data_IF_244554823537
#
_entry.id   IF_244554823537
#
_cell.length_a   1.000
_cell.length_b   1.000
_cell.length_c   1.000
_cell.angle_alpha   90.00
_cell.angle_beta   90.00
_cell.angle_gamma   90.00
#
_symmetry.space_group_name_H-M   'P 1'
#
loop_
_entity.id
_entity.type
_entity.pdbx_description
1 polymer ?
#
# COMPACT_ATOMS: atom_id res chain seq x y z
N UNK A 1 -109.50 -28.92 58.17
CA UNK A 1 -109.36 -29.60 58.97
C UNK A 1 -107.98 -31.03 58.49
N UNK A 2 -106.91 -31.12 58.80
CA UNK A 2 -105.66 -31.82 58.17
C UNK A 2 -105.82 -33.09 58.81
N UNK A 3 -105.87 -34.61 57.85
CA UNK A 3 -105.11 -35.50 58.64
C UNK A 3 -103.77 -35.85 59.32
N UNK A 4 -103.59 -36.00 60.35
CA UNK A 4 -102.01 -36.65 61.17
C UNK A 4 -101.95 -38.16 60.42
N UNK A 5 -100.68 -38.67 59.78
CA UNK A 5 -100.46 -39.55 59.76
C UNK A 5 -99.63 -40.55 61.18
N UNK A 6 -99.68 -41.80 60.79
CA UNK A 6 -99.21 -42.31 62.47
C UNK A 6 -97.83 -42.61 61.98
N UNK A 7 -97.19 -42.55 62.88
CA UNK A 7 -95.52 -42.95 63.23
C UNK A 7 -94.92 -44.37 62.82
N UNK A 8 -94.21 -44.70 61.63
CA UNK A 8 -93.79 -46.35 61.64
C UNK A 8 -92.21 -46.24 62.33
N UNK A 9 -93.07 -47.17 63.25
CA UNK A 9 -92.12 -48.17 64.10
C UNK A 9 -91.43 -49.19 63.48
N UNK A 10 -89.83 -49.40 63.36
CA UNK A 10 -88.77 -50.30 62.51
C UNK A 10 -88.13 -51.02 64.04
N UNK A 11 -88.39 -52.30 64.06
CA UNK A 11 -87.55 -52.86 64.77
C UNK A 11 -86.07 -53.55 64.18
N UNK A 12 -85.26 -53.07 65.36
CA UNK A 12 -83.85 -53.60 64.88
C UNK A 12 -83.73 -54.70 65.59
N UNK A 13 -82.97 -55.71 65.31
CA UNK A 13 -82.74 -56.72 65.85
C UNK A 13 -81.33 -56.80 66.64
N UNK A 14 -80.84 -57.25 67.32
CA UNK A 14 -79.94 -57.02 68.34
C UNK A 14 -78.78 -57.69 67.78
N UNK A 15 -78.66 -58.57 66.37
CA UNK A 15 -77.22 -58.79 65.41
C UNK A 15 -77.22 -57.72 64.59
N UNK A 16 -78.41 -56.71 63.71
CA UNK A 16 -78.19 -55.74 63.19
C UNK A 16 -77.07 -55.01 63.62
N UNK A 17 -77.08 -54.29 65.00
CA UNK A 17 -76.36 -53.58 65.80
C UNK A 17 -74.35 -54.02 65.66
N UNK A 18 -74.00 -55.32 65.45
CA UNK A 18 -73.32 -55.94 65.81
C UNK A 18 -72.63 -56.07 64.32
N UNK A 19 -73.27 -56.17 63.22
CA UNK A 19 -73.07 -55.91 62.01
C UNK A 19 -72.29 -54.56 61.28
N UNK A 20 -73.26 -53.81 61.78
CA UNK A 20 -73.33 -51.70 61.35
C UNK A 20 -71.92 -51.68 61.74
N UNK A 21 -71.67 -51.79 63.37
CA UNK A 21 -70.07 -51.91 64.03
C UNK A 21 -69.04 -52.37 63.45
N UNK A 22 -69.51 -53.50 62.76
CA UNK A 22 -68.07 -53.70 62.14
C UNK A 22 -68.14 -53.48 60.45
N UNK A 23 -69.40 -53.11 59.95
CA UNK A 23 -69.08 -52.23 58.57
C UNK A 23 -68.73 -51.09 59.11
N UNK A 24 -69.21 -50.06 59.78
CA UNK A 24 -68.34 -49.10 60.08
C UNK A 24 -67.00 -48.71 60.28
N UNK A 25 -66.46 -49.82 61.26
CA UNK A 25 -64.88 -50.21 61.33
C UNK A 25 -64.07 -50.01 60.19
N UNK A 26 -64.86 -51.17 59.27
CA UNK A 26 -64.29 -51.42 57.88
C UNK A 26 -63.87 -50.07 56.99
N UNK A 27 -65.14 -49.50 57.12
CA UNK A 27 -65.61 -48.24 55.97
C UNK A 27 -64.14 -46.89 56.57
N UNK A 28 -64.08 -46.76 58.07
CA UNK A 28 -63.40 -45.86 58.78
C UNK A 28 -61.73 -46.77 58.11
N UNK A 29 -61.49 -47.95 58.39
CA UNK A 29 -60.55 -48.18 58.18
C UNK A 29 -59.77 -48.01 56.54
N UNK A 30 -60.90 -48.09 55.82
CA UNK A 30 -60.63 -48.35 54.56
C UNK A 30 -60.46 -46.04 54.05
N UNK A 31 -61.37 -45.99 54.76
CA UNK A 31 -60.90 -44.55 54.42
C UNK A 31 -59.67 -43.59 55.03
N UNK A 32 -59.51 -43.81 56.15
CA UNK A 32 -57.89 -44.31 56.42
C UNK A 32 -57.10 -44.50 55.86
N UNK A 33 -56.94 -45.56 54.71
CA UNK A 33 -56.30 -46.15 54.08
C UNK A 33 -55.84 -45.32 52.69
N UNK A 34 -56.87 -44.69 52.48
CA UNK A 34 -57.09 -43.96 51.31
C UNK A 34 -56.32 -42.90 51.35
N UNK A 35 -56.49 -42.19 52.76
CA UNK A 35 -55.78 -40.87 53.10
C UNK A 35 -53.92 -41.20 52.94
N UNK A 36 -53.65 -42.10 53.45
CA UNK A 36 -52.59 -42.74 53.73
C UNK A 36 -52.00 -43.08 52.25
N UNK A 37 -52.46 -43.87 51.07
CA UNK A 37 -52.13 -43.87 50.37
C UNK A 37 -52.23 -42.73 49.45
N UNK A 38 -52.69 -41.88 48.76
CA UNK A 38 -52.61 -40.36 48.79
C UNK A 38 -51.81 -39.69 49.57
N UNK A 39 -51.34 -39.39 50.64
CA UNK A 39 -50.14 -38.82 51.16
C UNK A 39 -48.99 -39.72 51.15
N UNK A 40 -48.69 -40.80 50.80
CA UNK A 40 -47.83 -41.56 50.41
C UNK A 40 -47.34 -40.99 48.62
N UNK A 41 -48.37 -41.54 47.92
CA UNK A 41 -48.27 -40.86 46.46
C UNK A 41 -48.11 -40.23 46.19
N UNK A 42 -48.67 -38.78 46.84
CA UNK A 42 -48.15 -37.45 46.73
C UNK A 42 -47.04 -36.94 46.91
N UNK A 43 -46.56 -37.49 48.44
CA UNK A 43 -44.81 -37.91 48.42
C UNK A 43 -44.09 -38.06 48.15
N UNK A 44 -44.30 -39.40 47.26
CA UNK A 44 -43.23 -39.86 46.16
C UNK A 44 -43.13 -39.18 44.74
N UNK A 45 -44.61 -38.77 44.75
CA UNK A 45 -44.63 -37.77 43.36
C UNK A 45 -43.69 -35.99 43.50
N UNK A 46 -43.70 -35.66 44.38
CA UNK A 46 -43.38 -34.63 44.70
C UNK A 46 -42.00 -34.41 44.60
N UNK A 47 -41.33 -35.81 45.80
CA UNK A 47 -40.01 -36.08 45.90
C UNK A 47 -39.37 -36.75 44.74
N UNK A 48 -39.89 -37.02 43.64
CA UNK A 48 -39.47 -37.33 42.33
C UNK A 48 -39.91 -36.21 41.37
N UNK A 49 -39.97 -35.30 41.02
CA UNK A 49 -40.15 -34.01 40.15
C UNK A 49 -38.57 -33.26 40.74
N UNK A 50 -37.85 -33.49 39.59
CA UNK A 50 -36.73 -32.74 39.53
C UNK A 50 -37.27 -31.07 39.73
N UNK A 51 -36.50 -30.91 40.50
CA UNK A 51 -36.56 -29.12 41.32
C UNK A 51 -36.32 -28.82 39.93
N UNK A 52 -37.11 -28.02 39.19
CA UNK A 52 -36.47 -27.40 38.16
C UNK A 52 -35.40 -26.25 38.33
N UNK A 53 -34.62 -26.11 38.91
CA UNK A 53 -33.03 -25.49 39.17
C UNK A 53 -32.14 -25.71 38.34
N UNK A 54 -32.64 -26.58 37.92
CA UNK A 54 -31.62 -27.10 36.66
C UNK A 54 -31.76 -26.10 35.38
N UNK A 55 -32.23 -25.50 35.32
CA UNK A 55 -31.81 -24.21 34.09
C UNK A 55 -32.43 -22.85 34.17
N UNK A 56 -31.93 -22.55 35.75
CA UNK A 56 -32.01 -21.21 35.68
C UNK A 56 -30.86 -20.61 35.41
N UNK A 57 -30.08 -20.54 34.19
CA UNK A 57 -28.64 -19.59 34.39
C UNK A 57 -29.62 -18.14 34.56
N UNK A 58 -28.62 -17.83 35.81
CA UNK A 58 -28.99 -16.91 36.45
C UNK A 58 -29.62 -15.93 35.75
N UNK A 59 -30.28 -14.94 35.85
CA UNK A 59 -30.83 -13.78 34.80
C UNK A 59 -29.83 -12.75 35.16
N UNK A 60 -28.95 -12.31 35.70
CA UNK A 60 -27.81 -11.64 36.12
C UNK A 60 -27.07 -12.25 34.83
N UNK A 61 -26.43 -13.69 34.84
CA UNK A 61 -25.37 -13.56 33.64
C UNK A 61 -25.77 -13.27 32.55
N UNK A 62 -26.97 -14.02 32.27
CA UNK A 62 -27.32 -13.36 30.65
C UNK A 62 -27.54 -11.80 30.23
N UNK A 63 -27.75 -11.41 31.07
CA UNK A 63 -28.10 -9.93 31.48
C UNK A 63 -25.88 -8.95 31.35
N UNK A 64 -25.15 -9.77 31.65
CA UNK A 64 -24.05 -9.48 32.01
C UNK A 64 -23.16 -9.53 30.61
N UNK A 65 -23.91 -11.03 30.02
CA UNK A 65 -23.29 -11.04 28.41
C UNK A 65 -23.82 -10.26 27.40
N UNK A 66 -25.00 -9.84 27.55
CA UNK A 66 -25.77 -8.95 26.96
C UNK A 66 -25.27 -7.64 27.02
N UNK A 67 -24.60 -6.55 28.52
CA UNK A 67 -24.00 -5.61 28.10
C UNK A 67 -22.60 -5.95 27.69
N UNK A 68 -21.96 -7.05 28.10
CA UNK A 68 -20.80 -7.29 27.08
C UNK A 68 -20.39 -7.43 25.47
N UNK A 69 -21.43 -7.61 25.02
CA UNK A 69 -21.76 -7.76 24.02
C UNK A 69 -21.86 -6.41 23.47
N UNK A 70 -23.35 -5.86 23.52
CA UNK A 70 -23.48 -4.25 23.28
C UNK A 70 -22.01 -3.58 23.37
N UNK A 71 -21.31 -3.57 24.66
CA UNK A 71 -20.36 -3.20 24.91
C UNK A 71 -18.99 -3.22 23.36
N UNK A 72 -18.89 -4.59 22.95
CA UNK A 72 -17.92 -5.08 21.96
C UNK A 72 -18.63 -4.43 21.02
N UNK A 73 -20.17 -4.71 20.45
CA UNK A 73 -20.35 -3.82 19.35
C UNK A 73 -20.60 -2.30 19.20
N UNK A 74 -20.27 -1.68 20.38
CA UNK A 74 -20.11 -0.17 20.31
C UNK A 74 -18.56 -0.16 19.90
N UNK A 75 -17.65 -0.76 20.35
CA UNK A 75 -16.64 -0.80 20.16
C UNK A 75 -16.25 -0.98 18.18
N UNK A 76 -16.83 -2.42 18.09
CA UNK A 76 -16.65 -2.58 16.74
C UNK A 76 -17.33 -1.55 15.54
N UNK A 77 -18.28 -0.81 16.31
CA UNK A 77 -18.89 0.76 15.18
C UNK A 77 -18.44 1.57 15.18
N UNK A 78 -16.84 1.96 16.57
CA UNK A 78 -16.82 2.83 16.62
C UNK A 78 -14.96 2.67 15.76
N UNK A 79 -14.87 1.49 15.40
CA UNK A 79 -13.52 1.04 14.98
C UNK A 79 -13.79 1.00 13.47
N UNK A 80 -14.81 0.47 13.43
CA UNK A 80 -15.43 0.87 11.91
C UNK A 80 -15.95 1.86 11.22
N UNK A 81 -16.23 2.74 11.77
CA UNK A 81 -16.31 4.57 12.22
C UNK A 81 -14.86 5.03 11.47
N UNK A 82 -14.10 5.01 12.75
CA UNK A 82 -12.67 5.15 12.41
C UNK A 82 -12.03 4.64 11.25
N UNK A 83 -12.07 3.48 10.50
CA UNK A 83 -11.27 2.83 9.34
C UNK A 83 -12.11 3.50 8.43
N UNK A 84 -13.41 4.10 8.41
CA UNK A 84 -14.21 4.36 7.23
C UNK A 84 -13.24 6.06 6.80
N UNK A 85 -13.29 6.76 7.93
CA UNK A 85 -12.69 8.19 8.06
C UNK A 85 -11.11 7.66 7.54
N UNK A 86 -10.68 7.15 8.42
CA UNK A 86 -8.96 6.92 7.72
C UNK A 86 -9.04 6.87 6.51
N UNK A 87 -9.72 5.68 6.03
CA UNK A 87 -9.47 5.19 4.48
C UNK A 87 -9.94 6.52 3.64
N UNK A 88 -11.36 7.19 3.72
CA UNK A 88 -11.28 8.29 3.01
C UNK A 88 -10.55 9.58 2.88
N UNK A 89 -9.40 9.71 4.17
CA UNK A 89 -8.64 10.61 4.05
C UNK A 89 -7.17 9.97 3.55
N UNK A 90 -7.41 8.93 3.36
CA UNK A 90 -5.97 8.13 3.20
C UNK A 90 -6.29 8.06 1.28
N UNK A 91 -7.74 8.25 0.92
CA UNK A 91 -7.60 8.41 -0.42
C UNK A 91 -7.60 9.97 -1.53
N UNK A 92 -8.22 10.75 -0.10
CA UNK A 92 -8.14 12.54 -0.77
C UNK A 92 -6.62 12.76 -1.15
N UNK A 93 -5.57 12.30 0.20
CA UNK A 93 -4.30 12.26 -0.04
C UNK A 93 -3.10 11.94 -0.78
N UNK A 94 -3.98 10.91 -1.41
CA UNK A 94 -3.45 9.91 -2.91
C UNK A 94 -3.56 11.12 -3.81
N UNK A 95 -5.20 11.33 -4.30
CA UNK A 95 -5.83 12.02 -5.48
C UNK A 95 -5.24 13.49 -5.09
N UNK A 96 -4.63 14.07 -4.11
CA UNK A 96 -4.12 15.17 -4.23
C UNK A 96 -2.40 15.21 -4.14
N UNK A 97 -1.72 14.13 -4.31
CA UNK A 97 -0.52 13.75 -4.10
C UNK A 97 -0.27 13.35 -6.34
N UNK A 98 -1.54 12.65 -6.96
CA UNK A 98 -1.60 12.49 -7.84
C UNK A 98 -1.82 13.42 -8.46
N UNK A 99 -2.40 14.41 -8.42
CA UNK A 99 -3.01 16.03 -8.93
C UNK A 99 -0.99 16.65 -8.70
N UNK A 100 -0.91 16.70 -7.96
CA UNK A 100 0.80 17.41 -7.38
C UNK A 100 1.91 16.52 -8.43
N UNK A 101 1.97 15.48 -8.86
CA UNK A 101 2.54 14.91 -9.78
C UNK A 101 2.56 15.13 -10.90
N UNK A 102 1.09 15.14 -11.63
CA UNK A 102 0.71 15.50 -12.66
C UNK A 102 1.09 17.22 -12.81
N UNK A 103 1.27 17.90 -12.21
CA UNK A 103 1.17 19.35 -12.44
C UNK A 103 2.50 19.62 -11.90
N UNK A 104 3.41 18.75 -11.18
CA UNK A 104 5.08 18.96 -11.44
C UNK A 104 5.50 18.12 -12.67
N UNK A 105 5.08 17.11 -13.16
CA UNK A 105 5.62 16.23 -15.11
C UNK A 105 5.02 17.64 -16.00
N UNK A 106 3.83 18.18 -15.72
CA UNK A 106 3.39 18.90 -16.44
C UNK A 106 4.24 20.28 -17.10
N UNK A 107 5.33 20.77 -15.82
CA UNK A 107 5.85 21.61 -15.48
C UNK A 107 7.50 21.29 -15.88
N UNK A 108 7.28 20.11 -15.31
CA UNK A 108 8.75 19.42 -16.41
C UNK A 108 9.13 19.50 -17.41
N UNK A 109 7.51 19.00 -18.33
CA UNK A 109 7.69 19.21 -19.78
C UNK A 109 7.75 20.31 -20.59
N UNK A 110 7.13 21.17 -19.97
CA UNK A 110 7.12 22.80 -20.27
C UNK A 110 8.70 23.21 -20.22
N UNK A 111 9.52 23.32 -18.82
CA UNK A 111 10.54 23.63 -18.80
C UNK A 111 11.68 23.00 -19.67
N UNK A 112 11.76 21.73 -20.37
CA UNK A 112 12.27 20.82 -21.08
C UNK A 112 12.30 21.51 -22.58
N UNK A 113 10.73 21.85 -23.01
CA UNK A 113 10.16 22.62 -24.22
C UNK A 113 11.00 23.69 -24.08
N UNK A 114 11.02 24.59 -23.37
CA UNK A 114 12.44 25.73 -23.57
C UNK A 114 13.00 25.77 -22.97
N UNK A 115 13.95 24.87 -22.53
CA UNK A 115 15.42 24.94 -22.75
C UNK A 115 16.15 23.70 -23.84
N UNK A 116 15.23 24.04 -24.85
CA UNK A 116 16.10 23.38 -26.24
C UNK A 116 16.24 21.61 -25.50
N UNK A 117 15.53 20.94 -24.81
CA UNK A 117 15.67 19.55 -24.59
C UNK A 117 14.38 18.92 -25.02
N UNK A 118 14.06 18.98 -26.17
CA UNK A 118 13.12 18.08 -26.92
C UNK A 118 13.31 16.53 -26.67
N UNK A 119 12.16 16.24 -25.58
CA UNK A 119 12.36 14.98 -25.34
C UNK A 119 13.83 14.30 -25.47
N UNK A 120 13.99 13.77 -24.33
CA UNK A 120 15.38 13.10 -24.07
C UNK A 120 14.26 11.41 -23.81
N UNK A 121 13.82 10.90 -25.11
CA UNK A 121 13.05 9.52 -24.43
C UNK A 121 14.26 8.45 -23.23
N UNK A 122 13.12 7.73 -22.95
CA UNK A 122 14.33 7.17 -21.64
C UNK A 122 15.15 6.27 -22.33
N UNK A 123 16.28 7.00 -22.10
CA UNK A 123 17.42 5.98 -23.05
C UNK A 123 18.88 6.34 -22.79
N UNK A 124 19.95 6.51 -23.99
CA UNK A 124 21.12 7.00 -23.56
C UNK A 124 21.07 8.64 -22.97
N UNK A 125 21.34 8.79 -22.52
CA UNK A 125 22.19 10.29 -21.97
C UNK A 125 23.61 10.76 -21.85
N UNK A 126 23.73 12.02 -22.16
CA UNK A 126 24.98 12.64 -22.34
C UNK A 126 24.72 13.56 -20.92
N UNK A 127 25.97 13.01 -20.00
CA UNK A 127 25.28 13.87 -18.68
C UNK A 127 26.00 14.70 -18.28
N UNK A 128 27.73 14.76 -19.16
CA UNK A 128 27.98 15.93 -19.17
C UNK A 128 29.58 15.69 -20.10
N UNK A 129 30.46 16.95 -20.11
CA UNK A 129 31.58 17.05 -20.43
C UNK A 129 32.63 18.03 -19.82
N UNK A 130 33.55 17.57 -19.62
CA UNK A 130 35.25 18.40 -19.15
C UNK A 130 36.24 18.53 -19.73
N UNK A 131 36.45 19.87 -20.08
CA UNK A 131 37.96 20.14 -20.73
C UNK A 131 38.74 20.07 -19.96
N UNK A 132 39.69 20.24 -20.08
CA UNK A 132 41.39 20.45 -19.60
C UNK A 132 41.76 20.95 -20.41
N UNK A 133 42.87 21.76 -20.45
CA UNK A 133 44.14 22.43 -21.30
C UNK A 133 45.39 21.64 -21.10
N UNK A 134 46.01 21.02 -21.62
CA UNK A 134 46.98 20.38 -22.16
C UNK A 134 48.37 21.33 -22.24
N UNK A 135 49.19 20.48 -20.40
CA UNK A 135 50.36 21.58 -20.04
C UNK A 135 51.27 21.29 -21.49
N UNK A 136 52.04 22.48 -21.95
CA UNK A 136 53.19 22.76 -22.75
C UNK A 136 52.85 22.32 -24.07
N UNK A 137 51.51 22.71 -24.65
CA UNK A 137 50.82 22.71 -26.19
C UNK A 137 49.77 23.51 -25.93
N UNK A 138 49.84 24.86 -26.56
CA UNK A 138 48.91 25.80 -27.53
C UNK A 138 47.73 25.64 -28.00
N UNK A 139 46.45 25.75 -27.21
CA UNK A 139 45.23 25.64 -27.50
C UNK A 139 44.90 23.61 -27.95
N UNK A 140 45.70 22.98 -27.36
CA UNK A 140 45.52 21.50 -26.88
C UNK A 140 44.65 21.38 -25.63
N UNK A 141 43.91 20.73 -26.06
CA UNK A 141 42.60 20.67 -24.97
C UNK A 141 42.20 18.64 -24.43
N UNK A 142 42.00 18.27 -23.93
CA UNK A 142 41.59 16.72 -23.25
C UNK A 142 40.16 17.27 -23.09
N UNK A 143 39.28 16.11 -23.57
CA UNK A 143 37.92 16.18 -22.85
C UNK A 143 37.43 14.82 -22.32
N UNK A 144 37.02 14.46 -21.40
CA UNK A 144 36.62 13.51 -20.88
C UNK A 144 34.74 13.61 -21.14
N UNK A 145 34.04 13.18 -21.57
CA UNK A 145 32.40 12.86 -21.93
C UNK A 145 31.44 11.49 -21.27
N UNK A 146 30.87 12.09 -20.20
CA UNK A 146 30.04 11.10 -19.23
C UNK A 146 29.22 11.27 -19.65
N UNK A 147 28.61 9.20 -20.14
CA UNK A 147 27.15 8.72 -21.14
C UNK A 147 26.53 7.81 -19.87
N UNK A 148 25.30 7.97 -19.60
CA UNK A 148 24.47 7.21 -18.86
C UNK A 148 23.51 6.73 -19.86
N UNK A 149 22.83 5.62 -19.12
CA UNK A 149 21.99 4.89 -19.75
C UNK A 149 20.83 4.49 -18.62
N UNK A 150 19.41 5.04 -18.75
CA UNK A 150 18.44 4.47 -17.44
C UNK A 150 18.95 3.12 -17.48
N UNK A 151 18.45 2.23 -16.00
CA UNK A 151 18.83 1.02 -15.43
C UNK A 151 17.70 0.36 -16.32
N UNK A 152 16.18 0.50 -15.96
CA UNK A 152 15.54 0.02 -16.81
C UNK A 152 15.74 -1.34 -18.09
N UNK A 153 16.79 -0.36 -18.94
CA UNK A 153 16.87 -1.06 -20.38
C UNK A 153 17.81 -2.26 -20.05
N UNK A 154 18.93 -2.05 -18.91
CA UNK A 154 19.83 -3.40 -18.82
C UNK A 154 20.62 -4.06 -20.22
N UNK A 155 20.63 -3.71 -21.30
CA UNK A 155 20.86 -3.97 -22.50
C UNK A 155 22.27 -3.41 -22.86
N UNK A 156 23.36 -3.65 -23.09
CA UNK A 156 24.72 -3.11 -23.99
C UNK A 156 24.43 -2.51 -24.96
N UNK A 157 24.91 -1.01 -24.80
CA UNK A 157 24.82 0.18 -25.88
C UNK A 157 25.79 0.56 -26.17
N UNK A 158 26.12 0.36 -27.75
CA UNK A 158 27.54 0.53 -28.52
C UNK A 158 26.86 1.76 -29.54
N UNK A 159 28.42 2.22 -29.44
CA UNK A 159 28.24 3.20 -30.63
C UNK A 159 29.57 3.81 -30.77
N UNK A 160 29.46 5.02 -31.47
CA UNK A 160 30.16 6.37 -31.89
C UNK A 160 29.59 7.66 -31.41
N UNK A 161 31.00 8.53 -30.83
CA UNK A 161 30.67 9.85 -29.97
C UNK A 161 31.46 10.93 -30.90
N UNK A 162 30.95 11.55 -31.39
CA UNK A 162 31.31 12.74 -32.13
C UNK A 162 31.25 14.16 -31.43
N UNK A 163 32.08 14.86 -31.57
CA UNK A 163 32.74 15.70 -30.71
C UNK A 163 32.55 16.93 -32.28
N UNK A 164 31.60 17.82 -31.45
CA UNK A 164 31.69 19.77 -32.59
C UNK A 164 31.92 20.27 -31.62
N UNK A 165 32.63 21.73 -31.87
CA UNK A 165 32.74 22.77 -31.22
C UNK A 165 32.42 23.85 -32.41
N UNK A 166 31.45 24.93 -31.62
CA UNK A 166 31.05 26.35 -32.02
C UNK A 166 31.77 27.23 -31.51
N UNK A 167 31.70 27.93 -32.02
CA UNK A 167 32.90 29.28 -31.92
C UNK A 167 32.82 30.53 -33.11
N UNK A 168 33.58 31.46 -32.55
CA UNK A 168 33.76 32.48 -33.63
C UNK A 168 35.38 32.62 -33.59
N UNK A 169 35.20 32.60 -35.06
CA UNK A 169 36.74 32.84 -35.93
C UNK A 169 36.91 34.06 -36.59
N UNK A 170 37.64 34.87 -36.01
CA UNK A 170 37.37 36.86 -36.47
C UNK A 170 36.08 37.01 -36.30
N UNK A 171 35.47 37.17 -37.45
CA UNK A 171 34.09 37.81 -37.00
C UNK A 171 33.07 37.11 -37.29
N UNK A 172 33.33 35.54 -37.89
CA UNK A 172 32.57 34.66 -38.11
C UNK A 172 31.85 33.61 -37.42
N UNK A 173 30.52 32.83 -37.07
CA UNK A 173 30.35 32.07 -36.32
C UNK A 173 31.22 30.71 -37.49
N UNK A 174 31.67 29.67 -36.96
CA UNK A 174 32.38 28.99 -37.44
C UNK A 174 32.05 27.51 -36.53
N UNK A 175 31.53 26.61 -36.78
CA UNK A 175 31.54 25.25 -36.59
C UNK A 175 32.91 24.36 -36.41
N UNK A 176 33.72 23.45 -35.79
CA UNK A 176 35.18 22.91 -35.90
C UNK A 176 34.48 21.40 -35.67
N UNK A 177 34.82 20.67 -36.99
CA UNK A 177 34.56 19.03 -35.98
C UNK A 177 35.59 18.16 -36.55
N UNK A 178 35.73 17.21 -36.28
CA UNK A 178 36.48 16.25 -36.62
C UNK A 178 37.82 16.55 -37.06
N UNK A 179 38.39 16.04 -38.69
CA UNK A 179 39.36 16.85 -39.09
C UNK A 179 40.03 18.67 -38.29
N UNK A 180 39.33 18.91 -38.32
CA UNK A 180 39.19 20.90 -38.10
C UNK A 180 39.62 20.79 -36.27
N UNK A 181 39.69 19.38 -35.82
CA UNK A 181 39.70 19.41 -34.21
C UNK A 181 41.31 18.99 -34.30
N UNK A 182 41.81 18.88 -35.38
CA UNK A 182 42.93 18.18 -35.21
C UNK A 182 43.10 16.72 -34.92
N UNK A 183 41.57 15.97 -35.33
CA UNK A 183 41.36 14.69 -34.95
C UNK A 183 41.04 13.62 -35.94
N UNK A 184 42.74 13.23 -36.77
CA UNK A 184 42.88 12.72 -37.77
C UNK A 184 42.20 12.02 -38.35
N UNK A 185 42.36 11.07 -38.94
CA UNK A 185 41.38 9.86 -39.46
C UNK A 185 40.53 9.42 -38.44
N UNK A 186 39.86 10.24 -37.47
CA UNK A 186 38.88 9.99 -36.27
C UNK A 186 37.84 10.16 -36.60
N UNK A 187 37.36 10.67 -38.14
CA UNK A 187 36.35 11.22 -38.71
C UNK A 187 35.21 10.36 -38.07
N UNK A 188 35.59 8.74 -37.56
CA UNK A 188 34.58 7.97 -37.25
C UNK A 188 34.18 7.87 -35.47
N UNK A 189 34.83 9.24 -35.44
CA UNK A 189 34.24 9.25 -33.83
C UNK A 189 35.20 8.67 -32.58
N UNK A 190 34.46 8.83 -31.56
CA UNK A 190 35.17 8.31 -30.19
C UNK A 190 34.07 6.65 -30.30
N UNK A 191 34.67 5.26 -30.18
CA UNK A 191 33.44 4.37 -29.66
C UNK A 191 33.50 4.32 -28.23
N UNK A 192 32.49 3.51 -27.73
CA UNK A 192 31.53 3.35 -27.02
C UNK A 192 31.23 2.25 -26.52
N UNK A 193 31.12 1.47 -25.68
CA UNK A 193 30.08 0.02 -25.21
C UNK A 193 29.87 0.00 -23.48
N UNK A 194 28.87 0.29 -23.53
CA UNK A 194 28.62 0.31 -21.89
C UNK A 194 27.28 -0.10 -21.21
N UNK A 195 26.82 -0.80 -20.40
CA UNK A 195 25.54 -0.93 -19.82
C UNK A 195 24.54 -0.16 -18.94
N UNK A 196 25.72 0.83 -18.28
CA UNK A 196 25.58 1.75 -17.18
C UNK A 196 26.10 3.38 -17.42
N UNK A 197 27.30 3.21 -17.25
CA UNK A 197 27.67 4.61 -17.73
C UNK A 197 29.29 3.90 -17.84
N UNK A 198 29.75 5.22 -19.01
CA UNK A 198 30.96 5.01 -19.52
C UNK A 198 31.54 6.38 -19.74
N UNK A 199 32.97 6.66 -18.60
CA UNK A 199 33.57 7.87 -19.64
C UNK A 199 34.56 8.18 -21.19
N UNK A 200 34.41 8.44 -22.23
CA UNK A 200 34.77 8.71 -23.08
C UNK A 200 35.80 9.39 -23.24
N UNK A 201 37.46 9.18 -23.05
CA UNK A 201 38.02 10.35 -23.13
C UNK A 201 38.21 10.49 -24.62
N UNK A 202 39.11 12.02 -25.22
CA UNK A 202 39.33 12.19 -25.87
C UNK A 202 40.50 13.94 -26.09
N UNK A 203 40.92 14.08 -27.23
CA UNK A 203 41.96 15.13 -27.37
C UNK A 203 41.51 15.75 -28.51
N UNK A 204 41.22 17.54 -28.66
CA UNK A 204 41.49 18.34 -29.84
C UNK A 204 41.72 19.23 -29.50
N UNK A 205 42.51 20.24 -30.91
CA UNK A 205 43.43 21.26 -31.31
C UNK A 205 42.32 22.41 -31.37
N UNK A 206 42.65 23.70 -31.09
CA UNK A 206 41.55 24.77 -31.54
C UNK A 206 42.83 25.69 -32.37
N UNK A 207 42.34 25.76 -33.55
CA UNK A 207 43.51 26.52 -34.66
C UNK A 207 43.38 28.04 -33.46
N UNK A 208 44.14 28.59 -33.70
CA UNK A 208 44.67 30.29 -33.19
C UNK A 208 43.80 30.65 -33.14
N UNK A 209 43.69 32.11 -32.65
CA UNK A 209 41.80 33.03 -32.64
C UNK A 209 40.78 32.65 -32.83
N UNK A 210 40.89 31.15 -32.89
CA UNK A 210 39.45 30.96 -33.02
C UNK A 210 38.63 30.66 -31.10
N UNK A 211 37.72 30.91 -30.61
CA UNK A 211 36.98 31.76 -29.71
C UNK A 211 35.61 30.65 -29.66
N UNK A 212 36.00 29.45 -28.17
CA UNK A 212 34.63 28.72 -28.68
C UNK A 212 33.28 29.07 -27.43
N UNK A 213 32.31 29.07 -28.24
CA UNK A 213 31.22 29.06 -27.52
C UNK A 213 30.16 28.08 -26.83
N UNK A 214 30.05 27.04 -27.54
CA UNK A 214 29.54 25.49 -27.41
C UNK A 214 29.98 24.23 -27.86
N UNK A 215 30.02 23.36 -26.96
CA UNK A 215 30.28 22.06 -27.26
C UNK A 215 28.69 21.57 -27.53
N UNK A 216 29.22 20.76 -29.18
CA UNK A 216 28.04 19.48 -29.46
C UNK A 216 28.52 18.47 -29.30
N UNK A 217 27.73 17.41 -29.01
CA UNK A 217 27.84 16.07 -29.06
C UNK A 217 27.22 15.37 -29.31
N UNK A 218 27.47 14.47 -30.13
CA UNK A 218 26.48 13.30 -30.92
C UNK A 218 26.81 11.77 -30.84
N UNK A 219 25.68 11.25 -30.08
CA UNK A 219 26.45 10.07 -30.19
C UNK A 219 25.19 8.96 -30.99
N UNK A 220 26.00 8.73 -31.59
CA UNK A 220 25.37 7.65 -32.92
C UNK A 220 25.06 6.05 -32.17
N UNK A 221 24.38 5.90 -31.72
CA UNK A 221 23.76 4.52 -31.39
C UNK A 221 23.75 3.39 -32.23
N UNK A 222 24.49 2.20 -32.34
CA UNK A 222 23.79 0.86 -33.00
C UNK A 222 22.93 0.58 -33.02
N UNK A 223 21.76 0.77 -33.84
CA UNK A 223 20.20 0.53 -34.17
C UNK A 223 19.29 1.26 -33.65
N UNK A 224 19.27 2.63 -32.83
CA UNK A 224 18.46 3.97 -32.45
C UNK A 224 18.81 5.02 -33.16
N UNK A 225 17.81 5.96 -32.59
CA UNK A 225 17.87 7.20 -33.23
C UNK A 225 19.54 8.03 -32.54
N UNK A 226 20.06 8.88 -33.04
CA UNK A 226 21.33 9.59 -32.62
C UNK A 226 20.93 10.35 -31.37
N UNK A 227 21.17 10.57 -30.65
CA UNK A 227 21.45 11.62 -28.72
C UNK A 227 22.75 12.58 -29.67
N UNK A 228 21.74 13.81 -29.16
CA UNK A 228 22.50 15.47 -29.55
C UNK A 228 22.45 16.02 -28.28
N UNK A 229 23.54 15.74 -27.79
CA UNK A 229 23.87 17.08 -26.29
C UNK A 229 24.95 18.72 -26.76
N UNK A 230 23.97 19.44 -26.39
CA UNK A 230 24.83 20.65 -26.43
C UNK A 230 24.89 21.15 -24.94
N UNK A 231 26.63 21.80 -24.66
CA UNK A 231 26.72 22.52 -23.76
C UNK A 231 27.51 23.36 -24.10
N UNK A 232 27.18 24.47 -22.86
CA UNK A 232 28.18 25.77 -23.20
C UNK A 232 29.92 25.53 -22.78
N UNK A 233 30.68 26.19 -23.55
CA UNK A 233 31.54 25.77 -23.41
C UNK A 233 32.64 26.52 -21.89
N UNK A 234 31.67 27.64 -21.01
CA UNK A 234 32.03 27.70 -20.07
C UNK A 234 31.80 26.90 -19.28
N UNK A 235 30.56 26.02 -18.94
CA UNK A 235 30.31 24.72 -18.34
C UNK A 235 30.93 23.44 -18.47
N UNK A 236 31.74 23.51 -19.63
CA UNK A 236 32.75 22.07 -19.78
C UNK A 236 34.40 22.31 -18.98
N UNK A 237 34.61 23.75 -18.63
CA UNK A 237 35.58 24.19 -17.98
C UNK A 237 35.33 23.82 -16.30
N UNK A 238 33.83 24.50 -16.25
CA UNK A 238 34.42 24.35 -14.40
C UNK A 238 34.03 23.25 -13.87
N UNK A 239 33.72 22.19 -14.42
CA UNK A 239 33.05 21.01 -14.23
C UNK A 239 35.12 20.14 -13.36
N UNK A 240 35.87 21.20 -13.28
CA UNK A 240 36.92 20.83 -12.35
C UNK A 240 36.56 20.78 -10.65
N UNK A 241 35.78 22.06 -10.81
CA UNK A 241 35.62 22.46 -9.00
C UNK A 241 34.74 21.61 -8.32
N UNK A 242 33.76 21.09 -9.01
CA UNK A 242 32.75 19.68 -8.11
C UNK A 242 33.35 18.75 -7.81
N UNK A 243 34.10 18.06 -8.42
CA UNK A 243 34.96 16.69 -7.97
C UNK A 243 36.17 17.20 -6.62
N UNK A 244 36.27 18.28 -6.47
CA UNK A 244 37.17 18.52 -5.12
C UNK A 244 36.73 18.61 -3.80
N UNK A 245 35.45 17.95 -3.66
CA UNK A 245 34.82 17.55 -2.63
C UNK A 245 35.83 16.24 -1.99
N UNK A 246 36.61 16.56 -1.25
CA UNK A 246 37.11 15.92 -0.34
C UNK A 246 37.05 14.24 0.12
N UNK A 247 37.71 13.52 -0.56
CA UNK A 247 37.56 12.45 0.53
C UNK A 247 38.39 12.15 1.69
#
# INVERSE_FOLDING_TARGET
>A
MAPRHPPRFVVRTLDDAASERRKRLVLIGGWLLSLLLVGVGTWLATSRVPSASGARVPAKQLVAENEALRQQATNLQRSAQVTDVATKELKRNLAERDEEISGLRTDLAFYSRLVGGGAQRDGLKIQGARTTAVSGAANAWNVVITLTQNARRGELVKGELKVAIEGIQGDKVTTLEGPALGQGDSSKGLPFSFKYFQQVQGSFTLPAGFRPTRMRLTADVTGDQPVVGTLSWSDTLRNDEVNDVQQ
#
